data_IF_800575409675
#
_entry.id   IF_800575409675
#
_cell.length_a   1.000
_cell.length_b   1.000
_cell.length_c   1.000
_cell.angle_alpha   90.00
_cell.angle_beta   90.00
_cell.angle_gamma   90.00
#
_symmetry.space_group_name_H-M   'P 1'
#
loop_
_entity.id
_entity.type
_entity.pdbx_description
1 polymer ?
#
# COMPACT_ATOMS: atom_id res chain seq x y z
N UNK A 1 9.71 46.36 3.15
CA UNK A 1 8.70 45.37 4.22
C UNK A 1 9.84 44.42 4.19
N UNK A 2 10.50 43.89 5.62
CA UNK A 2 11.47 42.84 5.91
C UNK A 2 10.73 42.16 6.82
N UNK A 3 10.40 40.73 5.75
CA UNK A 3 9.72 39.42 6.40
C UNK A 3 10.60 38.96 7.87
N UNK A 4 10.15 38.99 8.89
CA UNK A 4 10.81 38.27 9.84
C UNK A 4 10.43 36.54 9.73
N UNK A 5 11.42 35.98 9.14
CA UNK A 5 10.79 34.66 9.47
C UNK A 5 10.94 33.85 11.08
N UNK A 6 9.55 33.74 11.72
CA UNK A 6 9.21 33.50 12.54
C UNK A 6 10.29 31.73 12.47
N UNK A 7 10.96 31.58 14.10
CA UNK A 7 11.42 30.26 13.80
C UNK A 7 10.47 29.74 13.79
N UNK A 8 10.19 28.19 12.91
CA UNK A 8 9.14 27.13 13.54
C UNK A 8 9.91 26.50 14.08
N UNK A 9 9.01 26.49 15.87
CA UNK A 9 9.82 25.79 16.39
C UNK A 9 9.35 23.87 15.85
N UNK A 10 9.80 23.33 16.66
CA UNK A 10 9.56 21.66 15.96
C UNK A 10 8.66 21.09 17.09
N UNK A 11 7.53 21.08 16.61
CA UNK A 11 6.54 20.23 17.38
C UNK A 11 7.74 18.96 18.22
N UNK A 12 7.37 18.70 19.12
CA UNK A 12 8.19 17.50 19.70
C UNK A 12 7.20 16.18 18.99
N UNK A 13 7.48 15.20 18.31
CA UNK A 13 7.24 14.17 17.59
C UNK A 13 6.28 13.28 18.73
N UNK A 14 5.54 13.10 18.60
CA UNK A 14 5.08 11.86 19.44
C UNK A 14 5.54 10.49 18.43
N UNK A 15 5.93 9.81 19.20
CA UNK A 15 6.67 8.53 18.71
C UNK A 15 6.99 7.88 17.44
N UNK A 16 7.30 8.57 16.54
CA UNK A 16 6.96 8.24 15.19
C UNK A 16 7.59 7.30 14.40
N UNK A 17 8.70 6.45 14.53
CA UNK A 17 9.43 5.56 14.66
C UNK A 17 9.07 4.51 15.26
N UNK A 18 8.91 3.25 14.21
CA UNK A 18 8.69 2.00 14.48
C UNK A 18 10.33 1.67 15.46
N UNK A 19 9.85 0.92 17.15
CA UNK A 19 11.53 0.75 17.35
C UNK A 19 11.81 -0.64 16.62
N UNK A 20 13.24 -0.85 17.19
CA UNK A 20 14.04 -1.43 16.74
C UNK A 20 13.41 -3.39 16.59
N UNK A 21 12.86 -3.57 17.39
CA UNK A 21 12.51 -4.97 18.15
C UNK A 21 11.22 -4.91 17.22
N UNK A 22 10.33 -4.43 17.17
CA UNK A 22 9.14 -4.47 15.92
C UNK A 22 9.61 -4.30 15.08
N UNK A 23 10.58 -3.94 13.95
CA UNK A 23 11.92 -3.92 12.91
C UNK A 23 11.79 -5.48 12.80
N UNK A 24 12.97 -5.90 13.86
CA UNK A 24 13.14 -7.26 13.52
C UNK A 24 12.03 -8.12 13.31
N UNK A 25 10.96 -8.18 14.35
CA UNK A 25 9.63 -9.26 14.29
C UNK A 25 9.52 -9.25 12.77
N UNK A 26 8.86 -8.08 12.10
CA UNK A 26 8.60 -7.89 10.69
C UNK A 26 9.37 -8.44 10.16
N UNK A 27 10.66 -8.33 9.86
CA UNK A 27 11.94 -8.71 9.10
C UNK A 27 11.72 -10.09 9.14
N UNK A 28 11.57 -10.95 10.35
CA UNK A 28 11.51 -12.50 10.66
C UNK A 28 9.72 -12.90 10.53
N UNK A 29 8.81 -11.88 10.63
CA UNK A 29 7.82 -12.42 9.64
C UNK A 29 7.94 -12.60 8.00
N UNK A 30 8.52 -11.39 7.49
CA UNK A 30 8.97 -12.64 6.06
C UNK A 30 10.01 -13.06 6.17
N UNK A 31 10.36 -13.86 7.02
CA UNK A 31 12.08 -14.84 6.97
C UNK A 31 12.83 -14.07 6.54
N UNK A 32 13.28 -12.71 6.79
CA UNK A 32 14.24 -11.91 6.64
C UNK A 32 15.01 -11.27 7.87
N UNK A 33 16.47 -11.48 7.81
CA UNK A 33 17.24 -10.97 9.00
C UNK A 33 17.78 -9.35 8.55
N UNK A 34 18.11 -8.67 9.51
CA UNK A 34 18.43 -7.18 9.39
C UNK A 34 20.13 -7.23 8.88
N UNK A 35 19.75 -6.37 7.78
CA UNK A 35 21.03 -6.11 7.25
C UNK A 35 21.37 -4.51 6.74
N UNK A 36 22.22 -3.92 6.15
CA UNK A 36 22.52 -2.91 6.11
C UNK A 36 21.43 -2.60 4.78
N UNK A 37 20.81 -1.12 4.19
CA UNK A 37 20.29 -0.78 3.00
C UNK A 37 21.05 -1.23 2.13
N UNK A 38 20.02 -2.13 0.87
CA UNK A 38 20.99 -1.75 -0.26
C UNK A 38 19.74 -2.21 -1.33
N UNK A 39 20.31 -2.26 -2.24
CA UNK A 39 18.64 -2.77 -3.42
C UNK A 39 18.32 -3.86 -3.47
N UNK A 40 19.02 -5.24 -3.19
CA UNK A 40 18.75 -6.18 -3.11
C UNK A 40 17.64 -6.65 -1.52
N UNK A 41 17.95 -5.73 -0.37
CA UNK A 41 17.43 -5.74 0.67
C UNK A 41 15.73 -5.34 0.68
N UNK A 42 15.68 -4.26 -0.15
CA UNK A 42 14.58 -3.06 -0.55
C UNK A 42 13.21 -4.10 -1.31
N UNK A 43 14.17 -5.01 -2.62
CA UNK A 43 13.58 -6.06 -3.30
C UNK A 43 12.74 -7.22 -2.21
N UNK A 44 13.71 -7.16 -1.76
CA UNK A 44 13.11 -8.61 -0.51
C UNK A 44 12.49 -8.04 0.11
N UNK A 45 12.55 -7.12 0.67
CA UNK A 45 11.43 -6.27 1.58
C UNK A 45 10.39 -6.39 1.02
N UNK A 46 9.66 -5.65 -0.05
CA UNK A 46 8.74 -5.13 -0.87
C UNK A 46 8.12 -6.62 -1.15
N UNK A 47 8.98 -7.22 -2.16
CA UNK A 47 8.19 -8.46 -3.07
C UNK A 47 7.65 -9.36 -1.33
N UNK A 48 8.46 -9.55 -0.22
CA UNK A 48 7.85 -10.73 0.49
C UNK A 48 6.74 -10.14 1.13
N UNK A 49 6.57 -8.80 1.49
CA UNK A 49 5.71 -7.87 2.15
C UNK A 49 4.38 -7.70 1.58
N UNK A 50 4.28 -7.46 -0.12
CA UNK A 50 2.43 -7.88 -1.17
C UNK A 50 2.56 -9.47 -1.00
N UNK A 51 3.72 -10.85 -0.95
CA UNK A 51 3.44 -11.52 -0.77
C UNK A 51 2.99 -12.60 0.54
N UNK A 52 3.01 -12.02 1.57
CA UNK A 52 2.94 -11.95 3.18
C UNK A 52 1.36 -11.18 3.70
N UNK A 53 1.44 -10.23 3.76
CA UNK A 53 0.61 -9.11 4.21
C UNK A 53 -0.53 -8.59 3.02
N UNK A 54 -1.78 -8.97 2.95
CA UNK A 54 -3.11 -8.97 1.71
C UNK A 54 -3.21 -7.64 2.14
N UNK A 55 -2.87 -6.75 0.97
CA UNK A 55 -3.90 -5.18 0.94
C UNK A 55 -5.64 -5.78 1.37
N UNK A 56 -6.08 -4.95 2.20
CA UNK A 56 -7.45 -4.97 2.39
C UNK A 56 -8.31 -4.09 3.24
N UNK A 57 -9.69 -3.56 2.47
CA UNK A 57 -10.07 -2.16 2.85
C UNK A 57 -11.28 -3.06 3.98
N UNK A 58 -10.97 -4.24 4.67
CA UNK A 58 -12.12 -4.18 5.84
C UNK A 58 -11.71 -3.90 6.73
N UNK A 59 -11.18 -3.22 7.77
CA UNK A 59 -11.15 -1.95 8.43
C UNK A 59 -12.21 -0.83 7.96
N UNK A 60 -11.74 -0.31 7.12
CA UNK A 60 -12.56 0.97 6.45
C UNK A 60 -14.50 0.62 6.41
N UNK A 61 -14.02 -0.52 5.83
CA UNK A 61 -15.77 -1.46 4.92
C UNK A 61 -16.25 -1.49 6.89
N UNK A 62 -15.49 -1.88 7.40
CA UNK A 62 -16.44 -2.58 9.05
C UNK A 62 -16.57 -1.00 9.87
N UNK A 63 -15.72 0.38 9.39
CA UNK A 63 -16.00 1.66 10.12
C UNK A 63 -15.11 1.75 11.23
N UNK A 64 -13.96 0.71 11.46
CA UNK A 64 -13.57 0.64 12.15
C UNK A 64 -12.45 1.98 12.39
N UNK A 65 -11.78 2.29 13.58
CA UNK A 65 -10.91 2.97 13.91
C UNK A 65 -9.63 2.70 13.75
N UNK A 66 -8.53 3.41 12.74
CA UNK A 66 -7.92 3.09 11.86
C UNK A 66 -6.62 4.14 12.23
N UNK A 67 -5.73 3.93 13.28
CA UNK A 67 -4.92 4.95 13.38
C UNK A 67 -3.48 4.16 12.53
N UNK A 68 -2.76 5.53 12.16
CA UNK A 68 -1.85 4.91 11.35
C UNK A 68 -0.21 5.31 12.00
N UNK A 69 -0.12 5.27 13.32
CA UNK A 69 1.08 5.58 14.10
C UNK A 69 1.82 3.77 14.06
N UNK A 70 3.24 4.30 13.54
CA UNK A 70 3.95 2.42 13.38
C UNK A 70 3.38 1.70 14.33
N UNK A 71 3.78 1.67 15.81
CA UNK A 71 3.17 0.58 16.70
C UNK A 71 1.61 -0.12 16.29
N UNK A 72 0.71 0.71 15.85
CA UNK A 72 -1.13 0.38 15.76
C UNK A 72 -0.82 -0.37 14.09
N UNK A 73 0.07 0.39 12.93
CA UNK A 73 -0.04 -0.11 12.15
C UNK A 73 0.71 -2.00 12.12
N UNK A 74 1.89 -2.16 12.82
CA UNK A 74 2.12 -3.71 13.34
C UNK A 74 2.03 -4.34 14.16
N UNK A 75 1.00 -4.14 14.82
CA UNK A 75 0.11 -5.00 15.48
C UNK A 75 -0.92 -5.13 14.49
N UNK A 76 -1.77 -4.20 13.83
CA UNK A 76 -3.02 -4.68 12.92
C UNK A 76 -2.48 -5.61 11.57
N UNK A 77 -1.35 -5.03 11.04
CA UNK A 77 -0.96 -5.87 9.62
C UNK A 77 -0.28 -6.93 10.10
N UNK A 78 0.51 -7.08 11.00
CA UNK A 78 1.61 -8.10 11.14
C UNK A 78 1.07 -9.16 12.48
N UNK A 79 0.75 -8.76 13.35
CA UNK A 79 0.14 -9.50 15.10
C UNK A 79 -1.22 -10.14 14.67
N UNK A 80 -1.96 -9.30 14.52
CA UNK A 80 -3.26 -9.44 14.26
C UNK A 80 -4.19 -9.75 13.03
N UNK A 81 -3.11 -9.74 11.62
CA UNK A 81 -3.30 -10.04 10.11
C UNK A 81 -5.03 -9.75 9.94
N UNK A 82 -5.01 -8.36 10.30
CA UNK A 82 -6.58 -7.69 9.75
C UNK A 82 -5.93 -6.76 8.25
N UNK A 83 -5.20 -7.44 7.72
CA UNK A 83 -4.48 -6.64 6.38
C UNK A 83 -4.54 -5.48 6.64
N UNK A 84 -4.47 -3.92 5.58
CA UNK A 84 -4.26 -2.48 5.65
C UNK A 84 -4.71 -2.89 4.21
N UNK A 85 -5.06 -0.81 3.85
CA UNK A 85 -5.25 -0.53 2.85
C UNK A 85 -3.82 0.53 2.65
N UNK A 86 -3.50 1.56 1.57
CA UNK A 86 -2.66 1.92 1.04
C UNK A 86 -1.68 2.88 2.35
N UNK A 87 -2.39 3.60 3.15
CA UNK A 87 -2.25 4.19 4.08
C UNK A 87 -1.37 3.47 5.08
N UNK A 88 -1.93 2.20 5.42
CA UNK A 88 -1.27 1.66 6.32
C UNK A 88 -0.63 1.24 5.86
N UNK A 89 -0.82 -0.08 4.71
CA UNK A 89 0.38 -0.85 4.16
C UNK A 89 2.25 -0.25 3.97
N UNK A 90 1.80 0.96 3.14
CA UNK A 90 2.99 1.48 2.76
C UNK A 90 3.40 2.64 4.13
N UNK A 91 2.95 2.76 5.27
CA UNK A 91 3.22 3.81 6.30
C UNK A 91 3.56 2.59 7.26
N UNK A 92 3.49 1.13 7.20
CA UNK A 92 4.15 0.08 7.97
C UNK A 92 5.54 0.50 7.15
N UNK A 93 5.73 0.10 6.04
CA UNK A 93 6.82 -0.44 5.61
C UNK A 93 7.83 1.16 5.37
N UNK A 94 7.10 2.54 5.20
CA UNK A 94 8.01 3.30 5.37
C UNK A 94 8.72 3.55 6.97
N UNK A 95 7.86 3.30 8.11
CA UNK A 95 8.03 3.03 9.46
C UNK A 95 9.69 2.00 9.08
N UNK A 96 9.52 0.80 9.02
CA UNK A 96 10.51 -0.24 8.63
C UNK A 96 11.91 0.17 8.04
N UNK A 97 11.43 0.37 6.90
CA UNK A 97 12.55 1.33 6.09
C UNK A 97 13.78 2.50 6.45
N UNK A 98 12.98 3.19 7.50
CA UNK A 98 13.59 4.22 8.16
C UNK A 98 14.06 3.78 9.63
N UNK A 99 13.41 3.25 10.04
CA UNK A 99 14.51 1.81 11.22
C UNK A 99 15.76 1.55 10.60
N UNK A 100 15.70 1.03 9.72
CA UNK A 100 16.96 -0.01 9.00
C UNK A 100 17.85 1.25 8.32
N UNK A 101 17.63 2.23 8.39
CA UNK A 101 18.37 3.83 8.01
C UNK A 101 18.53 3.63 6.32
N UNK A 102 17.47 3.22 5.58
CA UNK A 102 16.99 3.60 4.51
C UNK A 102 16.94 5.13 4.04
N UNK A 103 17.61 5.60 3.43
CA UNK A 103 17.41 6.94 2.83
C UNK A 103 15.61 7.47 2.29
N UNK A 104 15.13 7.47 3.12
CA UNK A 104 13.39 7.05 2.72
C UNK A 104 12.58 8.87 3.22
N UNK A 105 11.49 9.13 1.91
CA UNK A 105 10.41 9.69 2.51
C UNK A 105 9.34 10.10 1.68
N UNK A 106 8.01 10.06 2.61
CA UNK A 106 6.94 9.93 2.03
C UNK A 106 6.97 10.29 0.75
N UNK A 107 5.82 10.02 -0.03
CA UNK A 107 5.05 10.88 -0.98
C UNK A 107 3.72 10.11 -1.38
N UNK A 108 3.11 11.22 -2.05
CA UNK A 108 1.24 11.61 -2.35
C UNK A 108 1.38 10.74 -3.88
N UNK A 109 0.33 10.42 -3.65
CA UNK A 109 -0.04 10.07 -5.09
C UNK A 109 -1.64 10.11 -5.32
N UNK A 110 -2.18 10.65 -6.85
CA UNK A 110 -3.62 10.59 -7.79
C UNK A 110 -3.45 9.42 -8.36
N UNK A 111 -4.68 8.52 -7.52
CA UNK A 111 -4.96 6.94 -8.14
C UNK A 111 -5.71 7.44 -9.49
N UNK A 112 -5.21 6.56 -10.86
CA UNK A 112 -5.98 7.15 -11.94
C UNK A 112 -6.70 5.95 -12.68
N UNK A 113 -5.82 4.69 -12.45
CA UNK A 113 -6.28 3.55 -13.47
C UNK A 113 -6.87 3.68 -14.66
N UNK A 114 -6.17 4.39 -15.23
CA UNK A 114 -6.38 4.69 -16.43
C UNK A 114 -6.95 5.46 -17.02
N UNK A 115 -7.89 6.42 -15.91
CA UNK A 115 -9.00 8.19 -15.68
C UNK A 115 -7.74 8.86 -16.23
N UNK A 116 -8.39 10.03 -16.77
CA UNK A 116 -7.70 11.39 -17.10
C UNK A 116 -8.62 12.17 -16.38
N UNK A 117 -8.48 12.07 -15.37
CA UNK A 117 -9.14 12.98 -14.01
C UNK A 117 -8.32 13.80 -12.93
N UNK A 118 -8.22 14.46 -12.11
CA UNK A 118 -7.22 15.06 -11.22
C UNK A 118 -8.02 14.45 -9.63
N UNK A 119 -7.72 13.44 -9.42
CA UNK A 119 -8.54 12.59 -7.97
C UNK A 119 -7.89 13.14 -6.98
N UNK A 120 -7.63 13.30 -5.57
CA UNK A 120 -7.36 13.78 -4.48
C UNK A 120 -5.82 13.18 -3.91
N UNK A 121 -5.22 13.15 -3.58
CA UNK A 121 -3.72 13.13 -2.98
C UNK A 121 -3.86 11.67 -1.65
N UNK A 122 -5.07 10.33 -2.18
CA UNK A 122 -5.71 9.59 -1.68
C UNK A 122 -4.47 7.93 -2.02
N UNK A 123 -3.31 8.12 -2.11
CA UNK A 123 -2.56 7.36 -2.05
C UNK A 123 -1.41 7.42 -1.44
N UNK A 124 -0.69 6.90 -0.41
CA UNK A 124 0.49 6.95 0.52
C UNK A 124 1.55 5.60 -0.55
N UNK A 125 2.98 6.10 -1.10
CA UNK A 125 3.70 5.66 -1.41
C UNK A 125 5.24 6.11 -0.68
N UNK A 126 6.21 5.19 -1.08
CA UNK A 126 7.85 5.68 -0.13
C UNK A 126 8.79 5.95 -1.86
N UNK A 127 9.62 7.39 -1.58
CA UNK A 127 10.73 7.60 -2.32
C UNK A 127 11.92 6.94 -1.38
N UNK A 128 12.72 5.94 -1.76
CA UNK A 128 13.91 5.24 -1.53
C UNK A 128 15.03 5.82 -2.03
N UNK A 129 15.73 6.16 -1.82
CA UNK A 129 17.48 6.76 -2.14
C UNK A 129 18.38 5.63 -2.05
N UNK A 130 19.15 5.08 -2.83
CA UNK A 130 19.85 4.32 -2.88
C UNK A 130 21.43 4.13 -4.00
N UNK A 131 22.38 4.20 -3.38
CA UNK A 131 23.73 4.93 -4.42
C UNK A 131 23.16 5.83 -5.19
N UNK A 132 22.52 6.95 -4.98
CA UNK A 132 22.02 8.08 -5.56
C UNK A 132 21.45 7.72 -6.33
N UNK A 133 20.64 7.09 -6.79
CA UNK A 133 19.30 6.52 -7.59
C UNK A 133 17.92 6.61 -7.15
N UNK A 134 16.74 7.04 -7.14
CA UNK A 134 15.63 7.36 -6.91
C UNK A 134 14.60 5.78 -7.32
N UNK A 135 13.97 5.65 -6.22
CA UNK A 135 12.94 4.08 -6.59
C UNK A 135 11.84 4.53 -5.65
N UNK A 136 10.47 3.88 -6.06
CA UNK A 136 9.50 4.21 -5.93
C UNK A 136 9.38 2.79 -5.22
N UNK A 137 9.00 2.83 -4.20
CA UNK A 137 9.00 1.55 -3.18
C UNK A 137 6.66 1.65 -3.07
N UNK A 138 6.18 0.69 -3.18
CA UNK A 138 4.76 0.48 -2.90
C UNK A 138 4.11 -0.74 -2.91
N UNK A 139 3.97 -0.97 -1.90
CA UNK A 139 3.25 -2.61 -1.31
C UNK A 139 1.92 -2.25 -1.18
N UNK A 140 1.23 -1.17 -1.74
CA UNK A 140 -0.07 -0.76 -0.78
C UNK A 140 -0.88 -0.28 -2.02
N UNK A 141 -0.68 -0.74 -3.04
CA UNK A 141 -1.58 -0.68 -4.74
C UNK A 141 -2.90 -1.20 -4.76
N UNK A 142 -2.59 -2.89 -4.23
CA UNK A 142 -3.95 -3.76 -4.26
C UNK A 142 -3.03 -4.68 -5.52
N UNK A 143 -4.07 -4.89 -6.32
CA UNK A 143 -3.82 -6.11 -7.24
C UNK A 143 -2.85 -6.05 -8.61
N UNK A 144 -2.76 -4.68 -8.73
CA UNK A 144 -2.14 -3.69 -9.83
C UNK A 144 -0.99 -3.49 -9.75
N UNK A 145 -0.34 -3.55 -8.22
CA UNK A 145 0.50 -3.11 -7.41
C UNK A 145 2.20 -3.64 -8.06
N UNK A 146 3.39 -3.20 -7.63
CA UNK A 146 4.27 -3.51 -8.01
C UNK A 146 4.92 -4.60 -7.26
N UNK A 147 5.41 -5.49 -7.86
CA UNK A 147 6.37 -6.60 -6.37
C UNK A 147 7.37 -5.98 -5.98
N UNK A 148 8.13 -5.33 -6.37
CA UNK A 148 9.34 -4.79 -5.79
C UNK A 148 9.38 -2.72 -6.23
N UNK A 149 10.39 -2.42 -6.33
CA UNK A 149 10.52 -0.98 -5.97
C UNK A 149 10.66 -0.85 -7.62
N UNK A 150 10.09 0.42 -7.81
CA UNK A 150 10.40 0.89 -9.50
C UNK A 150 11.25 1.46 -9.50
N UNK A 151 12.28 1.86 -10.31
CA UNK A 151 12.87 2.73 -10.32
C UNK A 151 12.70 4.13 -11.24
N UNK A 152 12.61 5.48 -10.94
CA UNK A 152 12.25 6.38 -11.43
C UNK A 152 12.89 7.11 -12.71
N UNK A 153 14.24 6.65 -12.34
CA UNK A 153 15.08 6.76 -13.92
C UNK A 153 15.90 5.41 -14.26
N UNK A 154 15.76 4.98 -15.95
CA UNK A 154 16.28 3.61 -16.36
C UNK A 154 15.15 2.92 -16.80
N UNK A 155 15.95 1.26 -17.18
CA UNK A 155 15.26 0.52 -18.04
C UNK A 155 14.22 0.19 -16.97
N UNK A 156 13.33 -0.55 -17.32
CA UNK A 156 11.77 -1.01 -16.57
C UNK A 156 12.59 -2.57 -15.74
N UNK A 157 12.29 -2.37 -14.57
CA UNK A 157 12.55 -3.81 -14.13
C UNK A 157 11.44 -4.72 -13.96
N UNK A 158 10.73 -5.26 -14.89
CA UNK A 158 9.21 -5.86 -14.54
C UNK A 158 8.17 -5.25 -15.56
N UNK A 159 6.87 -5.52 -15.11
CA UNK A 159 5.93 -4.59 -16.19
C UNK A 159 5.48 -3.44 -15.79
N UNK A 160 6.10 -2.58 -14.70
CA UNK A 160 5.68 -1.76 -14.01
C UNK A 160 7.08 -0.82 -14.56
N UNK A 161 6.34 0.57 -14.70
CA UNK A 161 7.51 1.62 -15.22
C UNK A 161 7.21 3.48 -14.79
N UNK A 162 7.83 4.01 -14.07
CA UNK A 162 8.11 5.02 -14.13
C UNK A 162 8.26 5.79 -15.04
N UNK A 163 7.12 6.59 -15.92
CA UNK A 163 7.48 7.39 -16.69
C UNK A 163 7.22 8.88 -16.42
N UNK A 164 8.01 10.16 -16.77
CA UNK A 164 7.59 11.90 -16.69
C UNK A 164 6.56 11.63 -18.19
N UNK A 165 5.79 12.32 -17.44
CA UNK A 165 4.67 12.41 -18.95
C UNK A 165 4.39 14.22 -19.32
N UNK A 166 4.61 14.69 -18.24
CA UNK A 166 4.57 16.60 -17.81
C UNK A 166 5.88 16.93 -16.99
N UNK A 167 6.73 17.90 -17.49
CA UNK A 167 7.55 18.08 -16.36
C UNK A 167 7.48 18.28 -14.77
N UNK A 168 8.41 17.44 -14.13
CA UNK A 168 7.81 17.18 -13.10
C UNK A 168 6.62 16.35 -12.22
N UNK A 169 5.61 15.76 -12.91
CA UNK A 169 4.80 14.71 -13.17
C UNK A 169 5.21 13.29 -13.28
N UNK A 170 4.93 12.63 -12.65
CA UNK A 170 5.81 11.10 -13.26
C UNK A 170 4.21 9.96 -12.95
N UNK A 171 4.20 9.02 -13.97
CA UNK A 171 3.47 8.42 -13.52
C UNK A 171 3.78 6.80 -13.36
N UNK A 172 2.80 5.90 -12.24
CA UNK A 172 3.52 4.56 -12.37
C UNK A 172 2.75 4.28 -13.46
N UNK A 173 3.01 3.28 -14.56
CA UNK A 173 2.55 2.43 -15.41
C UNK A 173 2.61 0.82 -15.73
N UNK A 174 1.74 0.43 -16.29
CA UNK A 174 2.01 -0.81 -16.94
C UNK A 174 1.33 -0.79 -18.47
N UNK A 175 1.59 -2.00 -19.17
CA UNK A 175 1.04 -2.34 -20.15
C UNK A 175 -0.65 -3.12 -20.29
N UNK A 176 -1.13 -3.37 -20.19
CA UNK A 176 -2.36 -3.36 -20.48
C UNK A 176 -3.20 -3.73 -22.05
N UNK A 177 -3.66 -4.41 -22.36
CA UNK A 177 -4.11 -4.98 -23.64
C UNK A 177 -3.26 -4.44 -24.83
N UNK A 178 -2.12 -4.18 -24.63
CA UNK A 178 -1.25 -3.50 -25.64
C UNK A 178 -1.11 -2.27 -25.81
N UNK A 179 -1.47 -1.58 -24.63
CA UNK A 179 -1.49 -0.07 -24.36
C UNK A 179 -1.14 0.19 -23.17
N UNK A 180 -0.37 1.38 -23.09
CA UNK A 180 0.18 2.00 -21.76
C UNK A 180 -1.20 2.47 -20.49
N UNK A 181 -1.10 1.55 -19.61
CA UNK A 181 -2.31 2.21 -18.65
C UNK A 181 -1.14 2.90 -17.41
N UNK A 182 -1.48 4.08 -16.81
CA UNK A 182 -1.60 5.05 -16.07
C UNK A 182 -1.80 4.57 -14.55
N UNK A 183 -1.77 3.86 -13.74
CA UNK A 183 -1.80 3.24 -12.54
C UNK A 183 -2.28 4.55 -10.94
N UNK A 184 -1.31 5.32 -11.05
CA UNK A 184 -1.34 6.83 -10.69
C UNK A 184 -0.20 7.23 -11.19
N UNK A 185 0.00 8.65 -10.69
CA UNK A 185 0.19 10.11 -10.85
C UNK A 185 1.29 10.43 -9.93
N UNK A 186 2.19 11.03 -9.52
CA UNK A 186 2.93 11.78 -8.41
C UNK A 186 3.84 12.81 -8.86
N UNK A 187 4.15 13.82 -7.46
CA UNK A 187 4.90 15.01 -7.78
C UNK A 187 6.33 14.45 -6.77
N UNK A 188 7.32 14.65 -7.49
CA UNK A 188 8.54 14.67 -6.04
C UNK A 188 9.08 15.87 -4.63
N UNK A 189 7.53 16.40 -4.29
CA UNK A 189 6.86 16.98 -3.85
C UNK A 189 7.37 17.02 -2.20
N UNK A 190 7.62 17.46 -1.31
CA UNK A 190 7.76 17.12 0.16
C UNK A 190 6.46 16.91 1.10
N UNK A 191 6.38 15.78 1.50
CA UNK A 191 4.54 15.64 2.19
C UNK A 191 5.15 15.23 3.77
N UNK A 192 4.35 15.35 4.75
CA UNK A 192 4.84 15.23 6.24
C UNK A 192 3.65 14.02 6.63
N UNK A 193 3.62 14.01 7.57
CA UNK A 193 2.54 13.33 8.79
C UNK A 193 0.96 14.02 8.29
N UNK A 194 1.18 15.19 8.64
CA UNK A 194 -0.39 15.64 8.15
C UNK A 194 -0.47 15.11 6.89
N UNK A 195 0.08 15.61 5.82
CA UNK A 195 -0.67 15.23 4.48
C UNK A 195 -1.07 13.63 4.74
N UNK A 196 -0.40 12.96 4.94
CA UNK A 196 -0.54 11.39 5.40
C UNK A 196 -1.97 11.38 5.88
N UNK A 197 -2.23 12.04 7.10
CA UNK A 197 -3.70 11.75 7.72
C UNK A 197 -4.45 12.32 7.35
N UNK A 198 -4.30 13.85 6.16
CA UNK A 198 -5.62 14.13 5.42
C UNK A 198 -5.85 12.85 4.84
N UNK A 199 -5.04 12.50 3.50
CA UNK A 199 -5.03 11.73 2.95
C UNK A 199 -5.75 9.89 3.06
N UNK A 200 -5.28 9.98 4.24
CA UNK A 200 -5.52 8.82 4.78
C UNK A 200 -7.62 9.18 5.59
N UNK A 201 -7.67 10.50 6.49
CA UNK A 201 -8.64 10.60 6.30
C UNK A 201 -10.22 10.22 5.70
N UNK A 202 -9.85 10.97 4.56
CA UNK A 202 -10.71 11.14 3.17
C UNK A 202 -10.94 9.34 2.80
N UNK A 203 -10.03 8.59 2.44
CA UNK A 203 -9.84 7.06 2.20
C UNK A 203 -10.64 6.45 2.93
N UNK A 204 -10.64 6.58 4.54
CA UNK A 204 -11.40 5.56 5.18
C UNK A 204 -12.87 6.21 5.38
N UNK A 205 -12.96 7.21 5.64
CA UNK A 205 -14.26 7.92 6.44
C UNK A 205 -15.10 8.71 5.23
N UNK A 206 -14.52 9.17 4.44
CA UNK A 206 -15.29 10.13 3.60
C UNK A 206 -16.70 8.69 2.74
N UNK A 207 -17.71 9.69 2.72
CA UNK A 207 -18.82 8.98 2.23
C UNK A 207 -18.99 8.66 0.87
N UNK A 208 -18.16 9.17 -0.06
CA UNK A 208 -17.98 8.93 -1.48
C UNK A 208 -16.46 7.83 -1.49
N UNK A 209 -15.49 7.29 -0.50
CA UNK A 209 -14.07 6.77 -0.77
C UNK A 209 -14.80 5.46 -0.89
N UNK A 210 -13.78 5.01 -2.24
CA UNK A 210 -13.95 3.69 -2.35
C UNK A 210 -14.20 2.46 -1.57
N UNK A 211 -12.89 2.64 -0.42
CA UNK A 211 -12.94 1.57 0.19
C UNK A 211 -14.15 1.68 1.74
N UNK A 212 -14.41 2.77 1.89
CA UNK A 212 -15.76 3.00 2.48
C UNK A 212 -16.94 2.24 1.85
N UNK A 213 -17.21 2.09 0.53
CA UNK A 213 -17.99 1.59 -0.03
C UNK A 213 -18.05 0.20 -0.73
N UNK A 214 -16.72 -0.11 -0.72
CA UNK A 214 -16.12 -1.33 -1.39
C UNK A 214 -15.37 -2.27 -1.07
N UNK A 215 -15.58 -3.87 -0.69
CA UNK A 215 -14.49 -4.44 0.02
C UNK A 215 -13.45 -5.26 -1.16
N UNK A 216 -12.87 -4.77 -0.83
CA UNK A 216 -11.10 -5.00 -1.64
C UNK A 216 -10.48 -5.41 -1.42
N UNK A 217 -9.78 -6.91 -1.09
CA UNK A 217 -8.53 -7.40 -1.21
C UNK A 217 -7.50 -8.02 -2.20
N UNK A 218 -6.39 -7.94 -1.65
CA UNK A 218 -5.28 -8.10 -2.66
C UNK A 218 -4.74 -8.68 -2.22
N UNK A 219 -3.97 -10.11 -3.02
CA UNK A 219 -2.32 -10.75 -2.70
C UNK A 219 -1.57 -10.89 -3.69
N UNK A 220 -0.32 -10.59 -3.98
CA UNK A 220 0.61 -10.68 -5.02
C UNK A 220 2.13 -11.63 -4.82
N UNK A 221 1.47 -13.29 -4.94
CA UNK A 221 2.17 -14.10 -5.11
C UNK A 221 3.33 -14.15 -5.98
N UNK A 222 4.38 -15.03 -6.09
CA UNK A 222 5.29 -15.17 -6.91
C UNK A 222 4.52 -15.57 -8.86
N UNK A 223 3.69 -16.45 -8.24
CA UNK A 223 3.15 -16.95 -9.82
C UNK A 223 1.95 -16.77 -10.01
N UNK A 224 0.84 -15.77 -9.02
CA UNK A 224 -0.02 -15.36 -8.78
C UNK A 224 -0.96 -14.40 -8.18
N UNK A 225 -1.68 -13.66 -8.69
CA UNK A 225 -2.44 -12.35 -7.77
C UNK A 225 -3.80 -12.63 -7.64
N UNK A 226 -4.49 -12.67 -6.45
CA UNK A 226 -5.13 -12.87 -5.68
C UNK A 226 -6.13 -11.30 -5.72
N UNK A 227 -7.18 -11.65 -6.53
CA UNK A 227 -8.01 -10.13 -6.00
C UNK A 227 -9.41 -10.07 -5.99
N UNK A 228 -9.99 -9.68 -4.45
CA UNK A 228 -11.19 -9.73 -4.43
C UNK A 228 -11.48 -8.48 -4.66
N UNK A 229 -13.11 -7.94 -5.23
CA UNK A 229 -13.74 -7.11 -5.24
C UNK A 229 -15.41 -7.13 -4.46
N UNK A 230 -15.89 -6.50 -3.89
CA UNK A 230 -16.80 -6.97 -3.41
C UNK A 230 -17.40 -8.67 -3.47
N UNK A 231 -18.43 -8.88 -4.24
CA UNK A 231 -19.11 -10.52 -4.04
C UNK A 231 -17.64 -11.19 -5.41
N UNK A 232 -16.80 -10.72 -6.33
CA UNK A 232 -16.14 -11.09 -7.41
C UNK A 232 -14.79 -11.34 -6.91
N UNK A 233 -14.20 -12.87 -6.61
CA UNK A 233 -12.99 -13.14 -6.61
C UNK A 233 -12.00 -14.03 -7.61
N UNK A 234 -11.24 -13.07 -7.53
CA UNK A 234 -10.43 -13.71 -8.82
C UNK A 234 -8.92 -14.09 -8.89
N UNK A 235 -8.46 -15.14 -9.61
CA UNK A 235 -7.00 -15.72 -9.59
C UNK A 235 -6.89 -15.74 -10.61
N UNK A 236 -5.39 -14.41 -11.39
CA UNK A 236 -4.46 -14.38 -12.03
C UNK A 236 -3.71 -14.91 -12.24
N UNK A 237 -3.02 -15.65 -13.36
CA UNK A 237 -1.61 -16.50 -13.51
C UNK A 237 -1.54 -16.01 -14.91
N UNK A 238 -0.29 -16.60 -15.31
CA UNK A 238 0.14 -16.17 -16.52
C UNK A 238 -0.59 -17.03 -17.59
N UNK A 239 -1.03 -18.06 -17.33
CA UNK A 239 -1.66 -19.11 -18.04
C UNK A 239 -3.50 -18.72 -17.83
N UNK A 240 -3.51 -17.63 -17.52
CA UNK A 240 -5.01 -16.98 -17.76
C UNK A 240 -5.85 -16.70 -16.42
N UNK A 241 -6.82 -16.33 -16.09
CA UNK A 241 -7.82 -15.58 -14.87
C UNK A 241 -8.75 -16.51 -14.96
N UNK A 242 -8.94 -17.10 -13.63
CA UNK A 242 -10.41 -17.81 -13.04
C UNK A 242 -11.10 -16.65 -12.13
N UNK A 243 -12.72 -16.58 -12.10
CA UNK A 243 -13.25 -15.97 -11.28
C UNK A 243 -14.69 -17.06 -10.67
N UNK A 244 -14.73 -16.11 -9.48
CA UNK A 244 -16.01 -16.83 -8.96
C UNK A 244 -16.62 -15.95 -8.10
N UNK A 245 -17.79 -16.12 -8.25
CA UNK A 245 -18.67 -14.96 -7.54
C UNK A 245 -19.67 -15.58 -6.47
N UNK A 246 -19.04 -14.85 -5.57
CA UNK A 246 -19.44 -15.05 -4.06
C UNK A 246 -20.88 -14.98 -3.43
N UNK A 247 -21.34 -16.08 -3.21
CA UNK A 247 -22.93 -15.75 -2.92
C UNK A 247 -23.56 -16.46 -1.30
N UNK A 248 -22.14 -16.65 -0.51
CA UNK A 248 -22.41 -17.04 1.15
C UNK A 248 -21.41 -16.06 1.56
N UNK A 249 -22.06 -15.88 3.18
CA UNK A 249 -21.06 -15.25 3.88
C UNK A 249 -20.26 -15.81 4.36
N UNK A 250 -20.61 -18.03 4.48
CA UNK A 250 -19.19 -18.32 4.82
C UNK A 250 -17.81 -18.48 3.65
N UNK A 251 -18.62 -18.29 2.54
CA UNK A 251 -17.88 -18.21 1.22
C UNK A 251 -16.67 -16.86 1.26
N UNK A 252 -17.07 -16.04 1.61
CA UNK A 252 -16.23 -15.02 1.83
C UNK A 252 -15.27 -14.79 3.08
N UNK A 253 -15.71 -15.82 4.10
CA UNK A 253 -15.20 -16.02 5.06
C UNK A 253 -14.04 -16.75 5.07
N UNK A 254 -14.70 -17.71 4.35
CA UNK A 254 -13.11 -18.55 3.94
C UNK A 254 -11.72 -18.04 2.69
N UNK A 255 -12.88 -17.38 1.60
CA UNK A 255 -11.48 -16.62 0.88
C UNK A 255 -10.26 -15.29 1.72
N UNK A 256 -11.47 -14.55 2.50
CA UNK A 256 -10.30 -13.92 3.26
C UNK A 256 -9.22 -14.85 4.08
N UNK A 257 -9.98 -15.89 4.84
CA UNK A 257 -8.75 -16.44 5.67
C UNK A 257 -7.74 -17.08 5.14
N UNK A 258 -8.49 -18.41 3.59
CA UNK A 258 -7.54 -18.82 3.60
C UNK A 258 -6.43 -18.65 2.01
N UNK A 259 -7.75 -17.73 1.76
CA UNK A 259 -6.69 -17.10 0.13
C UNK A 259 -5.70 -15.86 0.62
N UNK A 260 -6.44 -14.58 1.46
CA UNK A 260 -5.30 -13.99 1.93
C UNK A 260 -4.88 -13.72 2.90
N UNK A 261 -4.84 -14.55 3.91
CA UNK A 261 -4.40 -15.23 5.04
C UNK A 261 -4.97 -14.14 6.01
N UNK A 262 -6.39 -13.65 6.28
CA UNK A 262 -6.64 -12.50 6.88
C UNK A 262 -7.54 -12.45 8.21
N UNK A 263 -7.33 -12.44 9.13
CA UNK A 263 -7.47 -12.62 10.25
C UNK A 263 -9.36 -12.04 10.71
N UNK A 264 -10.09 -12.56 10.19
CA UNK A 264 -11.81 -12.08 9.80
C UNK A 264 -12.92 -12.70 10.36
N UNK A 265 -13.48 -12.28 11.55
CA UNK A 265 -14.11 -13.03 12.24
C UNK A 265 -15.51 -13.86 11.44
N UNK A 266 -16.17 -14.61 11.61
CA UNK A 266 -17.40 -15.05 10.93
C UNK A 266 -18.70 -14.24 10.75
N UNK A 267 -18.88 -13.40 11.87
CA UNK A 267 -19.57 -12.39 12.21
C UNK A 267 -19.11 -10.93 11.48
N UNK A 268 -18.44 -10.89 11.15
CA UNK A 268 -17.77 -9.71 10.50
C UNK A 268 -17.76 -10.04 9.03
N UNK A 269 -16.97 -11.25 9.02
CA UNK A 269 -17.28 -11.69 7.58
C UNK A 269 -19.18 -11.40 7.19
N UNK A 270 -19.94 -11.92 7.87
CA UNK A 270 -21.14 -11.95 7.53
C UNK A 270 -21.89 -10.15 7.47
N UNK A 271 -21.20 -9.41 8.36
CA UNK A 271 -21.40 -8.21 7.97
C UNK A 271 -21.04 -7.49 7.18
N UNK A 272 -19.84 -7.96 6.97
CA UNK A 272 -19.44 -7.32 5.46
C UNK A 272 -20.31 -7.62 4.30
N UNK A 273 -20.35 -9.41 4.01
CA UNK A 273 -21.45 -9.70 3.12
C UNK A 273 -22.65 -9.13 2.64
N UNK A 274 -23.40 -8.61 4.13
CA UNK A 274 -24.74 -7.90 4.01
C UNK A 274 -24.99 -6.92 3.30
N UNK A 275 -23.51 -5.83 3.10
CA UNK A 275 -24.17 -4.70 2.81
C UNK A 275 -22.85 -4.72 1.37
N UNK A 276 -22.64 -5.18 0.91
CA UNK A 276 -21.92 -5.99 -0.49
C UNK A 276 -22.89 -5.43 -1.71
N UNK A 277 -22.59 -4.56 -2.32
CA UNK A 277 -23.37 -4.19 -3.78
C UNK A 277 -23.56 -5.60 -4.64
#
# INVERSE_FOLDING_TARGET
MSFRTLPVQAVPGSGSTLDRELTDRYLADLGLERAAPSSGLLDEITRRHVARHSFASVGPRLGLELPIDPPSLFRRIVVERRGGYCFEQNGLLFAVLEDLGFEVRPLLARVLLGGNHHPGLTHRISLVTIEGRSHVADVGFGAFGPRGPVAIEGPASGPHRIEELSPGEFHLRIDRDGAPFSLYRFELSRYGEADCELGHFWSHRHPQATFVNHLVAARILADEVRSLRNREYRVIRASGESREEIVAAGRLHGILRDEFGLEVGADEAGRLFAELP
#
